data_IF_958141469999
#
_entry.id   IF_958141469999
#
_cell.length_a   1.000
_cell.length_b   1.000
_cell.length_c   1.000
_cell.angle_alpha   90.00
_cell.angle_beta   90.00
_cell.angle_gamma   90.00
#
_symmetry.space_group_name_H-M   'P 1'
#
loop_
_entity.id
_entity.type
_entity.pdbx_description
1 polymer ?
#
# COMPACT_ATOMS: atom_id res chain seq x y z
N UNK A 1 7.89 -13.48 -30.18
CA UNK A 1 7.78 -14.21 -29.36
C UNK A 1 8.79 -14.14 -28.37
N UNK A 2 10.18 -14.03 -28.22
CA UNK A 2 10.63 -14.25 -26.85
C UNK A 2 10.51 -12.80 -26.41
N UNK A 3 9.67 -11.37 -26.60
CA UNK A 3 9.64 -10.09 -26.12
C UNK A 3 8.11 -10.37 -25.08
N UNK A 4 7.58 -11.64 -25.82
CA UNK A 4 6.08 -11.90 -24.61
C UNK A 4 6.05 -12.49 -23.57
N UNK A 5 7.23 -13.26 -23.62
CA UNK A 5 7.74 -14.03 -22.66
C UNK A 5 8.29 -13.20 -21.41
N UNK A 6 9.14 -12.18 -22.33
CA UNK A 6 10.05 -11.27 -21.07
C UNK A 6 9.07 -10.46 -20.30
N UNK A 7 7.91 -9.93 -20.93
CA UNK A 7 7.03 -8.78 -20.36
C UNK A 7 5.84 -9.62 -19.56
N UNK A 8 5.38 -10.90 -19.55
CA UNK A 8 4.92 -11.92 -18.83
C UNK A 8 5.56 -12.07 -17.37
N UNK A 9 6.66 -12.16 -17.72
CA UNK A 9 7.83 -12.28 -16.27
C UNK A 9 7.47 -11.30 -15.65
N UNK A 10 7.58 -10.05 -16.04
CA UNK A 10 8.06 -8.28 -15.53
C UNK A 10 6.91 -8.19 -15.37
N UNK A 11 5.60 -8.39 -15.74
CA UNK A 11 4.30 -8.26 -14.81
C UNK A 11 3.74 -9.52 -14.08
N UNK A 12 4.44 -10.46 -13.62
CA UNK A 12 4.46 -11.59 -13.01
C UNK A 12 4.89 -10.51 -11.73
N UNK A 13 6.31 -10.32 -11.73
CA UNK A 13 7.11 -10.26 -10.28
C UNK A 13 6.68 -9.01 -10.29
N UNK A 14 5.81 -7.76 -10.87
CA UNK A 14 5.18 -6.13 -10.33
C UNK A 14 4.06 -6.58 -9.87
N UNK A 15 3.48 -7.61 -10.39
CA UNK A 15 1.96 -7.76 -9.15
C UNK A 15 2.35 -8.33 -8.46
N UNK A 16 3.41 -9.43 -8.01
CA UNK A 16 3.38 -9.80 -7.17
C UNK A 16 4.40 -8.49 -5.87
N UNK A 17 5.15 -7.61 -6.41
CA UNK A 17 5.81 -6.83 -5.33
C UNK A 17 4.37 -5.84 -4.86
N UNK A 18 3.51 -5.32 -6.19
CA UNK A 18 1.95 -4.75 -5.29
C UNK A 18 1.45 -5.67 -4.23
N UNK A 19 1.63 -6.82 -4.33
CA UNK A 19 0.80 -7.59 -3.85
C UNK A 19 1.17 -7.65 -2.20
N UNK A 20 2.31 -8.02 -2.17
CA UNK A 20 3.12 -7.74 -0.90
C UNK A 20 3.28 -6.59 -0.09
N UNK A 21 3.86 -5.42 -1.17
CA UNK A 21 3.82 -3.88 -0.57
C UNK A 21 2.02 -3.80 0.05
N UNK A 22 1.01 -3.96 -0.74
CA UNK A 22 -0.51 -3.99 -0.16
C UNK A 22 -0.22 -4.70 1.49
N UNK A 23 -0.07 -5.66 1.58
CA UNK A 23 0.30 -6.98 3.10
C UNK A 23 0.87 -5.81 3.90
N UNK A 24 2.04 -5.41 3.37
CA UNK A 24 2.52 -4.56 4.21
C UNK A 24 1.61 -2.98 4.86
N UNK A 25 1.26 -2.38 4.46
CA UNK A 25 0.25 -1.95 4.83
C UNK A 25 -0.60 -1.90 5.66
N UNK A 26 -0.95 -2.62 5.28
CA UNK A 26 -2.26 -3.73 6.26
C UNK A 26 -1.72 -4.17 7.03
N UNK A 27 -0.59 -4.19 7.44
CA UNK A 27 0.29 -5.19 8.85
C UNK A 27 0.49 -4.05 9.56
N UNK A 28 1.23 -2.21 8.69
CA UNK A 28 1.62 -1.14 9.12
C UNK A 28 0.27 -0.62 9.99
N UNK A 29 -0.78 -0.61 9.59
CA UNK A 29 -2.32 -0.02 9.46
C UNK A 29 -2.86 -0.67 10.68
N UNK A 30 -2.57 -2.22 11.44
CA UNK A 30 -3.12 -2.45 12.40
C UNK A 30 -2.07 -2.29 13.66
N UNK A 31 -0.86 -2.08 13.21
CA UNK A 31 -0.02 -1.85 14.17
C UNK A 31 0.18 -0.17 14.82
N UNK A 32 -0.53 0.61 13.50
CA UNK A 32 -1.05 2.35 13.93
C UNK A 32 -1.86 1.84 14.64
N UNK A 33 -2.89 1.19 14.67
CA UNK A 33 -4.70 1.49 15.58
C UNK A 33 -4.51 0.60 16.76
N UNK A 34 -3.31 -0.56 16.78
CA UNK A 34 -3.50 -1.14 18.09
C UNK A 34 -2.38 -0.44 19.01
N UNK A 35 -1.83 0.54 18.43
CA UNK A 35 -0.70 1.86 19.41
C UNK A 35 0.13 1.13 19.09
N UNK A 36 1.00 -0.11 18.48
CA UNK A 36 2.17 -0.34 18.31
C UNK A 36 3.38 0.46 18.12
N UNK A 37 2.52 1.35 17.39
CA UNK A 37 4.00 2.07 16.98
C UNK A 37 4.16 3.17 17.72
N UNK A 38 5.53 4.00 17.60
CA UNK A 38 5.93 5.06 19.17
C UNK A 38 6.82 5.91 17.87
N UNK A 39 6.80 7.47 18.18
CA UNK A 39 7.48 8.05 17.68
C UNK A 39 7.73 8.08 16.48
N UNK A 40 8.54 8.78 15.77
CA UNK A 40 9.07 8.58 14.79
C UNK A 40 8.43 7.25 13.64
N UNK A 41 8.22 6.08 14.20
CA UNK A 41 7.79 4.95 13.71
C UNK A 41 6.36 5.28 13.15
N UNK A 42 5.24 6.18 14.35
CA UNK A 42 4.11 5.94 14.42
C UNK A 42 3.93 7.46 13.05
N UNK A 43 4.50 8.03 12.79
CA UNK A 43 4.34 9.34 12.25
C UNK A 43 4.77 8.99 10.56
N UNK A 44 5.72 8.10 10.51
CA UNK A 44 5.87 7.46 9.02
C UNK A 44 5.07 6.54 8.47
N UNK A 45 4.51 5.70 9.32
CA UNK A 45 3.44 4.81 8.95
C UNK A 45 2.20 5.73 8.45
N UNK A 46 1.70 6.78 9.35
CA UNK A 46 0.78 7.63 8.83
C UNK A 46 1.12 8.55 7.68
N UNK A 47 2.68 9.38 7.71
CA UNK A 47 2.48 9.91 5.83
C UNK A 47 2.83 8.45 5.12
N UNK A 48 2.96 7.16 5.34
CA UNK A 48 3.23 5.91 4.10
C UNK A 48 1.60 6.17 3.75
N UNK A 49 0.19 6.00 5.06
CA UNK A 49 -0.73 5.51 4.60
C UNK A 49 -1.98 6.42 4.03
N UNK A 50 -1.09 8.00 4.54
CA UNK A 50 -1.91 8.87 3.34
C UNK A 50 -1.11 9.34 1.87
N UNK A 51 0.27 8.92 1.51
CA UNK A 51 0.42 9.41 0.37
C UNK A 51 -0.17 8.06 -0.27
N UNK A 52 -0.27 6.89 -0.28
CA UNK A 52 -0.83 5.78 -0.63
C UNK A 52 -2.32 6.28 -0.73
N UNK A 53 -3.30 6.67 -0.13
CA UNK A 53 -4.42 7.03 -0.13
C UNK A 53 -4.61 8.30 -1.44
N UNK A 54 -3.56 9.71 -0.91
CA UNK A 54 -3.29 9.92 -2.12
C UNK A 54 -3.13 9.73 -3.78
N UNK A 55 -3.27 8.54 -4.05
CA UNK A 55 -3.04 7.70 -5.36
C UNK A 55 -1.27 8.40 -5.64
N UNK A 56 -0.41 8.82 -4.75
CA UNK A 56 0.54 8.90 -5.43
C UNK A 56 1.82 7.66 -6.02
N UNK A 57 1.23 6.37 -5.75
CA UNK A 57 1.50 5.37 -6.00
C UNK A 57 0.81 4.89 -7.55
N UNK A 58 1.04 4.70 -8.52
CA UNK A 58 0.19 3.96 -9.30
C UNK A 58 0.03 2.44 -9.55
N UNK A 59 -0.85 2.15 -8.27
CA UNK A 59 -1.42 0.59 -8.40
C UNK A 59 -1.36 0.43 -9.10
N UNK A 60 -0.94 -0.17 -10.59
CA UNK A 60 -2.42 -0.75 -11.89
C UNK A 60 -2.18 -1.93 -11.51
N UNK A 61 -3.35 -2.23 -11.92
CA UNK A 61 -4.55 -3.40 -11.06
C UNK A 61 -4.96 -2.89 -9.76
N UNK A 62 -5.39 -2.07 -9.24
CA UNK A 62 -6.33 -1.93 -8.03
C UNK A 62 -7.59 -1.57 -8.61
N UNK A 63 -8.38 -2.39 -8.94
CA UNK A 63 -9.83 -2.47 -8.52
C UNK A 63 -9.87 -2.01 -7.13
N UNK A 64 -10.58 -0.35 -6.98
CA UNK A 64 -10.41 -0.08 -5.66
C UNK A 64 -10.52 -0.03 -4.72
N UNK A 65 -8.96 -0.68 -3.88
CA UNK A 65 -8.57 -0.79 -2.47
C UNK A 65 -9.06 0.33 -2.32
N UNK A 66 -10.13 0.81 -1.21
CA UNK A 66 -10.60 1.88 -0.94
C UNK A 66 -9.83 2.45 -0.02
N UNK A 67 -8.79 3.41 -0.58
CA UNK A 67 -8.13 4.57 0.06
C UNK A 67 -8.68 4.94 0.96
N UNK A 68 -9.81 5.66 0.43
CA UNK A 68 -11.07 6.03 2.13
C UNK A 68 -11.41 5.01 3.33
N UNK A 69 -10.72 3.76 3.26
CA UNK A 69 -11.67 2.84 3.84
C UNK A 69 -10.21 2.51 4.51
N UNK A 70 -8.93 2.68 4.40
CA UNK A 70 -7.54 2.95 4.84
C UNK A 70 -7.30 3.91 5.68
N UNK A 71 -7.83 5.29 5.18
CA UNK A 71 -7.73 6.08 5.93
C UNK A 71 -9.19 6.49 7.22
N UNK A 72 -10.12 6.05 6.53
CA UNK A 72 -11.43 6.27 7.71
C UNK A 72 -10.82 5.38 8.80
N UNK A 73 -10.30 3.53 8.33
CA UNK A 73 -9.97 2.83 9.74
C UNK A 73 -9.12 3.11 10.66
N UNK A 74 -8.23 3.94 9.97
CA UNK A 74 -6.84 4.75 10.60
C UNK A 74 -6.99 6.08 11.74
N UNK A 75 -8.66 6.74 11.61
CA UNK A 75 -8.70 7.95 12.07
C UNK A 75 -7.74 8.89 11.14
N UNK A 76 -7.36 8.86 10.52
CA UNK A 76 -6.52 9.42 9.47
C UNK A 76 -7.42 10.36 8.08
N UNK A 77 -8.11 11.18 9.05
CA UNK A 77 -9.10 12.16 7.92
C UNK A 77 -8.38 13.72 7.81
N UNK A 78 -8.27 14.35 6.80
CA UNK A 78 -7.42 15.52 5.80
C UNK A 78 -8.66 16.61 5.99
#
# INVERSE_FOLDING_TARGET
MQGLFQQDIENFYTEREIETAKKQVEIESYMLRNGMLHRQKKEIVKYNIQKIAENVVPWNGTDAWKLSELLEKNNLFI
#
